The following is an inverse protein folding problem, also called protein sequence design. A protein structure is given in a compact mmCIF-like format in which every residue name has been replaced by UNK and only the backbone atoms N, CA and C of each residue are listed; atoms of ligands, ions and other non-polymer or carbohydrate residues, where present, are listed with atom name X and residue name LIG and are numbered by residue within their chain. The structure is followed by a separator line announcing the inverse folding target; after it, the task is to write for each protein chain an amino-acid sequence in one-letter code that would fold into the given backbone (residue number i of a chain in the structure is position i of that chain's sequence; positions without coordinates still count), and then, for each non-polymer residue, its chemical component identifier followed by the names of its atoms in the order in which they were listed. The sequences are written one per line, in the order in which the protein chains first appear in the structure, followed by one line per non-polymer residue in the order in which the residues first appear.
data_IF_689316376583
#
_entry.id   IF_689316376583
#
_cell.length_a   1.000
_cell.length_b   1.000
_cell.length_c   1.000
_cell.angle_alpha   90.00
_cell.angle_beta   90.00
_cell.angle_gamma   90.00
#
_symmetry.space_group_name_H-M   'P 1'
#
loop_
_entity.id
_entity.type
_entity.pdbx_description
1 polymer ?
#
# COMPACT_ATOMS: atom_id res chain seq x y z
N UNK A 1 -10.87 68.29 -11.62
CA UNK A 1 -10.65 68.32 -13.40
C UNK A 1 -9.92 67.22 -13.23
N UNK A 2 -10.61 66.50 -14.97
CA UNK A 2 -9.67 65.73 -15.40
C UNK A 2 -9.19 64.51 -14.82
N UNK A 3 -9.79 62.96 -14.80
CA UNK A 3 -10.27 62.28 -16.07
C UNK A 3 -9.24 61.28 -16.37
N UNK A 4 -9.01 60.05 -16.06
CA UNK A 4 -8.89 58.81 -16.55
C UNK A 4 -9.38 57.06 -16.42
N UNK A 5 -9.77 56.94 -17.08
CA UNK A 5 -10.62 55.66 -17.63
C UNK A 5 -9.60 54.89 -18.18
N UNK A 6 -9.64 53.60 -17.72
CA UNK A 6 -9.06 51.97 -18.52
C UNK A 6 -9.85 50.98 -17.83
N UNK A 7 -10.35 50.29 -18.84
CA UNK A 7 -11.25 49.40 -19.28
C UNK A 7 -10.79 47.63 -18.36
N UNK A 8 -11.77 46.89 -18.19
CA UNK A 8 -11.32 46.25 -17.63
C UNK A 8 -10.91 44.64 -18.65
N UNK A 9 -10.22 43.78 -17.77
CA UNK A 9 -9.41 42.47 -18.35
C UNK A 9 -9.77 41.39 -17.16
N UNK A 10 -10.80 40.57 -17.47
CA UNK A 10 -10.87 39.16 -17.87
C UNK A 10 -10.64 38.09 -16.83
N UNK A 11 -11.11 37.36 -16.33
CA UNK A 11 -11.13 35.82 -17.03
C UNK A 11 -10.07 35.29 -16.16
N UNK A 12 -9.65 34.54 -15.04
CA UNK A 12 -8.86 33.34 -14.48
C UNK A 12 -9.56 32.59 -13.70
N UNK A 13 -10.58 31.43 -13.85
CA UNK A 13 -10.77 30.54 -12.89
C UNK A 13 -9.84 29.43 -12.57
N UNK A 14 -8.88 29.72 -11.80
CA UNK A 14 -7.69 29.27 -11.13
C UNK A 14 -8.42 27.73 -10.97
N UNK A 15 -8.96 26.66 -11.62
CA UNK A 15 -9.15 25.54 -11.20
C UNK A 15 -7.67 24.89 -10.73
N UNK A 16 -7.58 24.35 -9.37
CA UNK A 16 -6.43 23.66 -8.55
C UNK A 16 -7.30 22.50 -8.73
N UNK A 17 -6.88 21.51 -9.91
CA UNK A 17 -6.46 20.20 -9.70
C UNK A 17 -5.78 19.71 -8.69
N UNK A 18 -6.06 19.04 -7.90
CA UNK A 18 -5.52 18.39 -7.23
C UNK A 18 -5.19 17.34 -7.53
N UNK A 19 -4.17 17.13 -8.14
CA UNK A 19 -3.33 15.92 -8.54
C UNK A 19 -3.27 14.61 -7.02
N UNK A 20 -3.91 13.51 -7.25
CA UNK A 20 -3.43 13.02 -6.40
C UNK A 20 -1.95 12.11 -6.14
N UNK A 21 -1.34 12.77 -5.13
CA UNK A 21 0.48 12.16 -5.16
C UNK A 21 0.35 10.70 -5.18
N UNK A 22 0.09 9.89 -5.81
CA UNK A 22 0.32 8.45 -5.31
C UNK A 22 1.61 8.51 -4.95
N UNK A 23 2.12 8.77 -3.43
CA UNK A 23 3.49 8.13 -3.17
C UNK A 23 3.43 6.95 -3.20
N UNK A 24 4.65 6.58 -4.22
CA UNK A 24 5.46 5.70 -4.67
C UNK A 24 5.88 5.52 -3.66
N UNK A 25 6.25 4.80 -2.96
CA UNK A 25 7.00 4.00 -1.46
C UNK A 25 8.23 3.66 -2.60
N UNK A 26 9.49 4.48 -2.62
CA UNK A 26 10.65 3.93 -3.55
C UNK A 26 11.01 2.43 -2.72
N UNK A 27 11.57 1.89 -4.06
CA UNK A 27 11.63 0.47 -3.72
C UNK A 27 12.97 0.74 -2.98
N UNK A 28 12.95 0.21 -1.14
CA UNK A 28 14.22 0.12 -0.58
C UNK A 28 15.03 -0.81 -1.49
N UNK A 29 16.56 0.18 -1.74
CA UNK A 29 16.69 -1.02 -2.76
C UNK A 29 17.69 -2.60 -1.85
N UNK A 30 17.34 -1.99 -0.63
CA UNK A 30 18.09 -3.38 0.43
C UNK A 30 16.98 -3.49 0.79
N UNK A 31 15.38 -4.04 0.37
CA UNK A 31 14.24 -4.79 1.04
C UNK A 31 14.92 -6.41 0.80
N UNK A 32 14.82 -6.99 1.43
CA UNK A 32 14.81 -8.30 1.65
C UNK A 32 13.35 -9.13 0.95
N UNK A 33 12.65 -8.22 1.32
CA UNK A 33 11.31 -8.96 0.55
C UNK A 33 11.25 -8.27 -0.64
N UNK A 34 10.18 -9.26 -2.06
CA UNK A 34 10.48 -8.68 -3.00
C UNK A 34 8.90 -8.77 -3.17
N UNK A 35 8.13 -7.57 -3.99
CA UNK A 35 6.79 -7.68 -4.18
C UNK A 35 6.40 -9.09 -4.98
N UNK A 36 5.30 -9.26 -4.83
CA UNK A 36 4.75 -10.46 -5.83
C UNK A 36 3.37 -10.39 -6.30
N UNK A 37 2.88 -10.43 -7.21
CA UNK A 37 1.82 -10.50 -7.91
C UNK A 37 0.57 -11.61 -7.50
N UNK A 38 1.50 -12.83 -6.61
CA UNK A 38 0.91 -14.18 -6.22
C UNK A 38 -0.02 -13.82 -5.25
N UNK A 39 -1.22 -14.43 -5.21
CA UNK A 39 -2.15 -13.90 -4.33
C UNK A 39 -1.99 -15.58 -3.32
N UNK A 40 -2.70 -14.57 -1.81
CA UNK A 40 -2.49 -15.17 -0.70
C UNK A 40 -3.96 -17.07 -1.14
N UNK A 41 -4.46 -16.82 -1.66
CA UNK A 41 -5.47 -17.56 -2.13
C UNK A 41 -4.03 -19.04 -2.84
N UNK A 42 -3.42 -18.38 -3.76
CA UNK A 42 -2.65 -19.09 -4.82
C UNK A 42 -1.61 -19.89 -3.53
N UNK A 43 -1.04 -19.07 -3.12
CA UNK A 43 0.10 -19.59 -1.84
C UNK A 43 -0.49 -20.68 -1.09
N UNK A 44 -2.17 -20.37 -0.85
CA UNK A 44 -2.75 -21.79 -0.45
C UNK A 44 -2.56 -23.23 -1.08
N UNK A 45 -3.28 -23.00 -2.04
CA UNK A 45 -3.07 -23.94 -2.94
C UNK A 45 -1.85 -24.60 -3.82
N UNK A 46 -1.09 -23.97 -3.70
CA UNK A 46 0.24 -24.48 -4.30
C UNK A 46 0.49 -25.07 -3.14
N UNK A 47 0.14 -25.27 -1.68
CA UNK A 47 0.84 -25.67 -0.68
C UNK A 47 1.48 -24.97 0.13
N UNK A 48 1.68 -23.65 0.14
CA UNK A 48 2.14 -23.05 1.46
C UNK A 48 1.11 -22.87 2.67
N UNK A 49 1.73 -23.60 3.85
CA UNK A 49 1.10 -23.48 5.10
C UNK A 49 1.39 -22.27 5.94
N UNK A 50 0.65 -21.52 6.14
CA UNK A 50 0.49 -20.16 7.70
C UNK A 50 1.27 -20.70 8.30
N UNK A 51 2.52 -20.45 9.15
CA UNK A 51 4.10 -20.41 10.02
C UNK A 51 3.69 -20.01 11.14
N UNK A 52 2.79 -18.36 10.65
CA UNK A 52 2.83 -17.09 11.80
C UNK A 52 2.16 -16.46 11.48
N UNK A 53 1.24 -15.78 12.05
CA UNK A 53 0.10 -14.48 11.69
C UNK A 53 0.42 -13.43 13.07
N UNK A 54 0.83 -11.73 12.90
CA UNK A 54 1.06 -11.20 13.87
C UNK A 54 -0.53 -10.59 13.06
N UNK A 55 -0.78 -9.30 14.53
CA UNK A 55 -1.90 -8.77 14.38
C UNK A 55 -1.09 -6.98 14.73
N UNK A 56 -0.48 -6.08 14.57
CA UNK A 56 -0.11 -4.86 15.04
C UNK A 56 -0.77 -3.88 14.37
N UNK A 57 -1.02 -2.54 14.71
CA UNK A 57 -1.55 -1.44 14.52
C UNK A 57 -0.44 -1.22 13.68
N UNK A 58 -0.01 -0.13 12.64
CA UNK A 58 0.89 0.07 11.20
C UNK A 58 1.00 1.33 11.97
N UNK A 59 2.27 1.50 12.27
CA UNK A 59 2.75 2.93 12.12
C UNK A 59 2.33 4.13 11.25
N UNK A 60 2.58 3.97 10.62
CA UNK A 60 2.07 4.58 9.60
C UNK A 60 0.01 4.83 9.10
N UNK A 61 -0.51 3.99 9.36
CA UNK A 61 -1.70 4.32 8.84
C UNK A 61 -2.49 4.35 10.40
N UNK A 62 -1.77 3.94 11.40
CA UNK A 62 -2.74 3.90 13.05
C UNK A 62 -3.60 2.76 12.77
N UNK A 63 -3.85 2.31 11.54
CA UNK A 63 -4.84 0.79 11.24
C UNK A 63 -4.22 -0.75 11.70
N UNK A 64 -5.75 -1.04 12.26
CA UNK A 64 -4.96 -2.53 12.55
C UNK A 64 -4.15 -3.57 11.51
N UNK A 65 -2.79 -3.80 11.23
CA UNK A 65 -2.21 -5.10 9.82
C UNK A 65 -2.27 -5.94 10.30
N UNK A 66 -2.99 -7.42 9.72
CA UNK A 66 -2.57 -8.38 10.17
C UNK A 66 -1.40 -9.10 8.65
N UNK A 67 -0.26 -9.44 9.58
CA UNK A 67 0.64 -10.19 8.73
C UNK A 67 0.61 -12.03 8.53
N UNK A 68 0.42 -12.29 7.96
CA UNK A 68 0.30 -13.49 7.55
C UNK A 68 2.19 -13.88 6.91
N UNK A 69 2.42 -14.86 7.67
CA UNK A 69 3.69 -15.88 6.97
C UNK A 69 3.42 -16.86 6.53
N UNK A 70 3.73 -17.21 5.28
CA UNK A 70 3.80 -18.44 4.78
C UNK A 70 4.90 -19.13 4.04
N UNK A 71 4.53 -20.55 4.37
CA UNK A 71 6.29 -21.39 3.97
C UNK A 71 5.82 -22.31 3.01
N UNK A 72 6.74 -22.82 2.56
CA UNK A 72 7.23 -23.98 1.41
C UNK A 72 8.10 -24.35 1.39
N UNK A 73 8.83 -25.52 1.98
CA UNK A 73 10.45 -25.56 1.98
C UNK A 73 11.10 -24.62 2.44
N UNK A 74 12.12 -24.32 1.29
CA UNK A 74 12.97 -23.03 1.26
C UNK A 74 12.33 -21.64 0.98
N UNK A 75 11.01 -21.26 0.24
CA UNK A 75 10.41 -20.68 -0.25
C UNK A 75 9.56 -19.55 1.01
N UNK A 76 9.73 -18.73 1.31
CA UNK A 76 8.68 -17.39 2.68
C UNK A 76 8.08 -16.31 1.75
N UNK A 77 6.70 -16.28 1.87
CA UNK A 77 5.80 -14.92 1.97
C UNK A 77 5.56 -14.60 3.02
N UNK A 78 5.54 -13.17 2.59
CA UNK A 78 4.76 -12.46 3.72
C UNK A 78 3.71 -11.47 3.02
N UNK A 79 2.44 -11.77 3.80
CA UNK A 79 1.30 -11.60 3.02
C UNK A 79 0.47 -10.08 4.38
N UNK A 80 0.23 -9.42 3.89
CA UNK A 80 -0.29 -8.28 5.15
C UNK A 80 -1.35 -7.62 4.17
N UNK A 81 -2.75 -7.77 5.07
CA UNK A 81 -4.01 -7.18 5.52
C UNK A 81 -4.47 -6.13 6.05
N UNK A 82 -4.63 -5.18 5.59
CA UNK A 82 -5.06 -3.62 6.35
C UNK A 82 -6.39 -3.97 6.77
N UNK A 83 -6.38 -3.99 7.73
CA UNK A 83 -7.90 -3.97 8.65
C UNK A 83 -8.75 -2.24 8.08
N UNK A 84 -9.69 -2.08 7.66
CA UNK A 84 -10.26 -0.91 8.21
C UNK A 84 -10.43 -0.47 9.81
N UNK A 85 -10.22 0.30 10.47
CA UNK A 85 -10.81 0.58 11.72
C UNK A 85 -12.09 1.09 11.79
N UNK A 86 -12.87 0.31 12.47
CA UNK A 86 -14.15 0.43 12.95
C UNK A 86 -15.28 0.87 12.08
N UNK A 87 -15.91 -0.62 11.21
CA UNK A 87 -17.50 0.17 11.48
C UNK A 87 -18.03 -1.56 11.50
N UNK A 88 -18.65 -2.07 12.12
CA UNK A 88 -19.37 -3.18 12.29
C UNK A 88 -20.31 -4.04 10.95
N UNK A 89 -20.12 -2.97 9.76
CA UNK A 89 -20.24 -4.36 8.80
C UNK A 89 -19.18 -4.69 8.11
N UNK A 90 -19.07 -5.90 7.65
CA UNK A 90 -18.25 -6.90 7.28
C UNK A 90 -16.79 -6.79 6.88
N UNK A 91 -16.15 -6.70 7.38
CA UNK A 91 -14.56 -7.44 7.32
C UNK A 91 -14.04 -6.51 5.56
N UNK A 92 -13.68 -4.99 5.60
CA UNK A 92 -13.90 -4.58 4.73
C UNK A 92 -12.82 -5.05 3.96
N UNK A 93 -12.93 -6.51 2.74
CA UNK A 93 -11.50 -7.21 2.49
C UNK A 93 -10.78 -5.93 2.06
N UNK A 94 -9.34 -5.21 2.96
CA UNK A 94 -8.73 -4.85 2.05
C UNK A 94 -8.07 -5.65 1.12
N UNK A 95 -7.30 -5.53 0.12
CA UNK A 95 -6.77 -6.28 -0.66
C UNK A 95 -4.85 -6.47 0.05
N UNK A 96 -5.01 -7.93 -0.19
CA UNK A 96 -4.30 -8.62 0.82
C UNK A 96 -3.02 -8.77 -0.23
N UNK A 97 -1.57 -7.96 0.57
CA UNK A 97 -0.42 -7.77 -0.19
C UNK A 97 0.62 -9.28 -0.04
N UNK A 98 1.01 -9.31 -0.95
CA UNK A 98 1.95 -10.74 -0.67
C UNK A 98 3.72 -10.24 -1.43
N UNK A 99 4.56 -10.30 -0.42
CA UNK A 99 5.40 -10.46 -1.12
C UNK A 99 7.07 -11.29 -0.72
N UNK A 100 7.54 -12.15 -1.81
CA UNK A 100 8.71 -12.94 -1.11
C UNK A 100 10.02 -12.70 -0.43
N UNK A 101 10.32 -13.55 0.24
CA UNK A 101 11.68 -13.61 0.70
C UNK A 101 12.47 -13.76 -0.22
N UNK A 102 13.05 -12.83 -0.46
CA UNK A 102 14.32 -13.18 -1.64
C UNK A 102 16.21 -13.35 -1.62
N UNK A 103 16.93 -13.79 -1.59
CA UNK A 103 18.26 -14.30 -1.11
C UNK A 103 18.77 -12.14 -0.99
N UNK A 104 19.68 -12.63 0.32
CA UNK A 104 20.12 -10.93 0.67
C UNK A 104 21.13 -10.58 -0.63
N UNK A 105 20.88 -9.35 -1.29
CA UNK A 105 22.18 -9.00 -2.02
C UNK A 105 23.66 -8.87 -1.28
N UNK A 106 24.20 -9.92 -1.77
CA UNK A 106 26.19 -10.09 -1.39
C UNK A 106 26.61 -9.30 -2.40
N UNK A 107 27.33 -8.24 -1.32
CA UNK A 107 28.11 -7.24 -2.22
C UNK A 107 29.41 -8.10 -2.67
#
# INVERSE_FOLDING_TARGET
MKSGRILPFLFGALLAASLPMQAQAQPNPNAQWRHSETTFFELIQNGYGIVSVTSVAARSTGLPEDTYILQKTNSVFRCVETRAAETGAVRASAPLRCAELVKPYVD
#
